data_IF_743807591179
#
_entry.id   IF_743807591179
#
_cell.length_a   1.000
_cell.length_b   1.000
_cell.length_c   1.000
_cell.angle_alpha   90.00
_cell.angle_beta   90.00
_cell.angle_gamma   90.00
#
_symmetry.space_group_name_H-M   'P 1'
#
loop_
_entity.id
_entity.type
_entity.pdbx_description
1 polymer ?
#
# COMPACT_ATOMS: atom_id res chain seq x y z
N UNK A 1 10.61 1.31 -63.34
CA UNK A 1 10.42 0.21 -64.27
C UNK A 1 8.87 0.79 -64.07
N UNK A 2 8.33 1.52 -65.23
CA UNK A 2 6.90 1.44 -64.86
C UNK A 2 5.73 0.51 -65.69
N UNK A 3 5.01 0.37 -64.37
CA UNK A 3 4.42 -1.07 -64.22
C UNK A 3 2.84 -0.34 -63.92
N UNK A 4 1.80 -1.12 -64.71
CA UNK A 4 0.18 -1.06 -64.41
C UNK A 4 -0.09 -2.33 -63.16
N UNK A 5 -1.03 -2.10 -62.89
CA UNK A 5 -2.09 -2.52 -61.05
C UNK A 5 -1.89 -3.89 -61.32
N UNK A 6 -1.52 -4.61 -62.78
CA UNK A 6 -1.77 -5.85 -63.05
C UNK A 6 -0.25 -6.43 -62.92
N UNK A 7 0.90 -5.55 -63.49
CA UNK A 7 2.12 -5.75 -63.62
C UNK A 7 2.59 -6.27 -61.81
N UNK A 8 2.23 -4.73 -61.25
CA UNK A 8 2.10 -4.68 -59.52
C UNK A 8 1.92 -6.02 -58.95
N UNK A 9 0.85 -6.36 -59.65
CA UNK A 9 0.18 -7.07 -58.69
C UNK A 9 1.02 -8.54 -58.65
N UNK A 10 1.43 -8.63 -59.52
CA UNK A 10 1.93 -10.26 -60.42
C UNK A 10 3.73 -9.93 -59.44
N UNK A 11 4.48 -8.75 -59.50
CA UNK A 11 5.61 -8.08 -58.87
C UNK A 11 5.36 -8.56 -57.45
N UNK A 12 4.83 -8.29 -56.77
CA UNK A 12 4.53 -8.51 -55.07
C UNK A 12 3.23 -9.81 -54.65
N UNK A 13 3.11 -10.69 -55.45
CA UNK A 13 2.45 -11.76 -55.36
C UNK A 13 0.99 -11.93 -54.76
N UNK A 14 0.27 -10.57 -55.26
CA UNK A 14 -0.88 -9.91 -54.47
C UNK A 14 -2.25 -9.84 -55.48
N UNK A 15 -3.13 -9.47 -55.00
CA UNK A 15 -4.42 -9.47 -56.02
C UNK A 15 -4.13 -7.97 -56.40
N UNK A 16 -5.00 -7.45 -57.07
CA UNK A 16 -4.83 -6.04 -58.29
C UNK A 16 -6.17 -5.56 -57.26
N UNK A 17 -6.29 -6.03 -56.15
CA UNK A 17 -7.53 -5.18 -55.24
C UNK A 17 -6.56 -4.65 -53.78
N UNK A 18 -5.58 -5.02 -54.04
CA UNK A 18 -4.33 -5.74 -52.56
C UNK A 18 -3.95 -3.91 -53.11
N UNK A 19 -3.65 -3.73 -54.27
CA UNK A 19 -2.82 -2.50 -55.36
C UNK A 19 -3.67 -1.19 -55.42
N UNK A 20 -4.61 -2.03 -55.56
CA UNK A 20 -5.66 -0.80 -55.09
C UNK A 20 -5.98 0.08 -53.68
N UNK A 21 -6.06 -0.64 -52.88
CA UNK A 21 -5.76 -0.79 -51.19
C UNK A 21 -5.02 -0.04 -50.87
N UNK A 22 -3.49 0.21 -51.37
CA UNK A 22 -2.07 0.57 -51.50
C UNK A 22 -1.91 1.88 -51.59
N UNK A 23 -2.92 1.93 -53.15
CA UNK A 23 -3.21 3.57 -54.30
C UNK A 23 -4.01 4.30 -52.77
N UNK A 24 -4.73 3.60 -52.13
CA UNK A 24 -5.57 4.52 -51.11
C UNK A 24 -5.16 4.74 -50.16
N UNK A 25 -3.58 4.26 -49.52
CA UNK A 25 -2.91 4.19 -48.15
C UNK A 25 -2.08 5.22 -48.80
N UNK A 26 -1.12 5.32 -49.94
CA UNK A 26 -0.87 6.80 -50.30
C UNK A 26 0.58 6.29 -51.65
N UNK A 27 0.62 4.98 -51.63
CA UNK A 27 1.12 4.44 -52.81
C UNK A 27 1.60 5.39 -53.97
N UNK A 28 2.86 5.70 -54.29
CA UNK A 28 3.41 6.73 -54.78
C UNK A 28 2.60 6.28 -56.66
N UNK A 29 1.73 6.74 -57.22
CA UNK A 29 1.37 7.01 -58.67
C UNK A 29 2.37 7.91 -59.61
N UNK A 30 2.60 7.70 -60.51
CA UNK A 30 3.28 8.06 -61.67
C UNK A 30 3.00 9.41 -63.09
N UNK A 31 1.56 8.49 -63.08
CA UNK A 31 0.37 8.53 -63.73
C UNK A 31 -0.91 8.32 -63.63
N UNK A 32 -2.26 8.28 -64.60
CA UNK A 32 -3.11 8.01 -64.53
C UNK A 32 -4.10 7.86 -63.34
N UNK A 33 -5.02 6.86 -62.84
CA UNK A 33 -5.85 6.46 -61.87
C UNK A 33 -7.40 7.18 -61.63
N UNK A 34 -7.12 7.91 -62.73
CA UNK A 34 -8.75 8.50 -63.10
C UNK A 34 -10.23 7.84 -63.64
N UNK A 35 -11.06 8.34 -63.56
CA UNK A 35 -11.64 7.50 -64.11
C UNK A 35 -11.85 7.09 -65.78
N UNK A 36 -11.27 5.96 -66.27
CA UNK A 36 -10.75 5.97 -67.58
C UNK A 36 -9.64 5.72 -67.92
N UNK A 37 -8.47 5.96 -66.98
CA UNK A 37 -7.33 5.84 -67.34
C UNK A 37 -6.37 4.88 -66.38
N UNK A 38 -5.85 4.03 -67.10
CA UNK A 38 -4.66 3.28 -66.30
C UNK A 38 -3.75 3.95 -65.20
N UNK A 39 -3.56 3.28 -64.43
CA UNK A 39 -2.51 3.44 -63.34
C UNK A 39 -1.12 3.01 -63.64
N UNK A 40 -0.46 3.99 -63.86
CA UNK A 40 1.19 3.91 -63.51
C UNK A 40 1.96 3.79 -62.74
N UNK A 41 2.77 2.90 -61.68
CA UNK A 41 3.42 3.19 -60.71
C UNK A 41 5.32 2.63 -61.41
N UNK A 42 6.02 3.70 -60.88
CA UNK A 42 7.33 3.16 -60.94
C UNK A 42 7.66 1.88 -59.82
N UNK A 43 8.44 0.80 -60.00
CA UNK A 43 8.42 -0.48 -59.37
C UNK A 43 9.48 0.30 -58.16
N UNK A 44 10.89 1.08 -58.45
CA UNK A 44 11.38 1.28 -57.47
C UNK A 44 10.67 1.91 -56.59
N UNK A 45 9.82 2.68 -56.46
CA UNK A 45 9.34 4.00 -55.43
C UNK A 45 8.10 3.22 -54.55
N UNK A 46 7.62 1.99 -55.65
CA UNK A 46 6.79 1.06 -55.16
C UNK A 46 6.93 0.00 -54.21
N UNK A 47 8.49 -0.58 -54.57
CA UNK A 47 9.17 -1.38 -53.24
C UNK A 47 9.47 -0.04 -52.15
N UNK A 48 10.32 0.79 -52.20
CA UNK A 48 10.17 1.64 -51.42
C UNK A 48 9.33 2.10 -49.93
N UNK A 49 8.26 2.41 -50.78
CA UNK A 49 6.97 2.51 -50.07
C UNK A 49 6.41 1.33 -48.94
N UNK A 50 6.62 0.29 -50.07
CA UNK A 50 5.99 -0.92 -49.11
C UNK A 50 7.11 -1.58 -48.16
N UNK A 51 8.42 -1.34 -47.96
CA UNK A 51 9.21 -1.60 -47.18
C UNK A 51 8.95 -0.19 -45.75
N UNK A 52 8.98 0.74 -46.45
CA UNK A 52 8.80 2.28 -45.54
C UNK A 52 7.85 1.54 -44.91
N UNK A 53 6.50 1.77 -45.24
CA UNK A 53 5.20 1.13 -44.66
C UNK A 53 5.15 0.03 -43.67
N UNK A 54 5.72 -1.21 -43.96
CA UNK A 54 5.82 -2.55 -43.14
C UNK A 54 6.90 -2.74 -42.38
N UNK A 55 8.06 -1.64 -42.27
CA UNK A 55 8.41 -1.13 -41.39
C UNK A 55 8.08 -0.08 -40.10
N UNK A 56 6.86 0.87 -40.57
CA UNK A 56 6.04 1.72 -39.91
C UNK A 56 5.05 0.68 -39.20
N UNK A 57 4.42 -0.13 -39.48
CA UNK A 57 3.78 -0.83 -39.18
C UNK A 57 4.57 -1.59 -38.21
N UNK A 58 5.28 -2.36 -38.21
CA UNK A 58 6.10 -3.07 -37.14
C UNK A 58 6.81 -2.21 -36.11
N UNK A 59 6.83 -1.18 -35.88
CA UNK A 59 7.27 -0.23 -35.35
C UNK A 59 6.61 0.05 -34.47
N UNK A 60 5.05 0.41 -35.43
CA UNK A 60 3.91 0.50 -34.10
C UNK A 60 3.88 -0.38 -32.87
N UNK A 61 3.82 -1.64 -33.47
CA UNK A 61 3.45 -2.96 -32.64
C UNK A 61 4.47 -2.80 -31.54
N UNK A 62 5.78 -2.49 -31.91
CA UNK A 62 7.21 -2.76 -30.66
C UNK A 62 6.76 -1.53 -29.90
N UNK A 63 6.75 -0.07 -30.32
CA UNK A 63 6.14 0.83 -29.81
C UNK A 63 5.20 0.15 -28.34
N UNK A 64 3.93 -0.36 -28.64
CA UNK A 64 2.57 -0.67 -28.07
C UNK A 64 3.34 -1.60 -27.13
N UNK A 65 3.85 -2.46 -27.49
CA UNK A 65 4.38 -4.19 -26.47
C UNK A 65 5.48 -3.36 -25.43
N UNK A 66 6.14 -2.44 -25.94
CA UNK A 66 7.40 -1.74 -25.25
C UNK A 66 6.57 -0.70 -23.77
N UNK A 67 5.53 -0.39 -24.31
CA UNK A 67 4.41 0.69 -23.51
C UNK A 67 3.72 -0.52 -22.83
N UNK A 68 2.84 -1.48 -23.35
CA UNK A 68 2.42 -2.50 -22.27
C UNK A 68 3.11 -3.17 -21.10
N UNK A 69 4.50 -3.32 -21.58
CA UNK A 69 5.46 -3.99 -20.91
C UNK A 69 5.94 -3.36 -19.71
N UNK A 70 6.29 -1.70 -19.90
CA UNK A 70 6.40 -0.64 -19.11
C UNK A 70 5.06 -0.46 -18.03
N UNK A 71 4.04 -0.46 -18.26
CA UNK A 71 3.12 -0.05 -17.82
C UNK A 71 2.76 -1.62 -16.81
N UNK A 72 3.08 -2.70 -17.29
CA UNK A 72 2.57 -3.85 -16.54
C UNK A 72 3.64 -3.82 -15.54
N UNK A 73 5.24 -3.02 -15.65
CA UNK A 73 6.60 -3.39 -14.53
C UNK A 73 6.23 -1.90 -14.02
N UNK A 74 5.36 -1.42 -13.71
CA UNK A 74 5.29 0.14 -13.09
C UNK A 74 3.73 -0.65 -12.21
N UNK A 75 2.45 -1.32 -12.79
CA UNK A 75 1.87 -1.87 -11.71
C UNK A 75 2.14 -2.42 -10.76
N UNK A 76 2.64 -3.42 -11.19
CA UNK A 76 3.36 -4.80 -9.99
C UNK A 76 4.69 -4.55 -9.15
N UNK A 77 3.97 -3.79 -7.92
CA UNK A 77 4.98 -3.91 -6.75
C UNK A 77 4.68 -4.95 -6.08
N UNK A 78 5.66 -5.92 -6.68
CA UNK A 78 6.10 -7.18 -6.62
C UNK A 78 7.03 -7.83 -5.19
N UNK A 79 6.76 -8.25 -4.16
CA UNK A 79 7.53 -8.85 -3.23
C UNK A 79 9.01 -9.43 -3.48
N UNK A 80 9.87 -8.63 -2.90
CA UNK A 80 11.44 -8.86 -2.98
C UNK A 80 11.91 -7.80 -4.29
N UNK A 81 11.54 -7.29 -4.98
CA UNK A 81 12.10 -6.34 -6.04
C UNK A 81 12.43 -4.64 -5.23
N UNK A 82 13.08 -4.18 -5.52
CA UNK A 82 13.99 -2.68 -5.01
C UNK A 82 12.64 -1.80 -4.75
N UNK A 83 11.55 -1.86 -5.70
CA UNK A 83 10.72 -0.96 -4.93
C UNK A 83 9.61 -1.42 -4.32
N UNK A 84 9.45 -2.20 -4.72
CA UNK A 84 8.55 -2.78 -3.63
C UNK A 84 9.28 -2.97 -2.01
N UNK A 85 10.29 -3.05 -1.74
CA UNK A 85 10.89 -2.79 -0.61
C UNK A 85 11.06 -1.40 -0.12
N UNK A 86 11.48 -0.37 -0.93
CA UNK A 86 11.30 1.09 -0.77
C UNK A 86 9.33 1.43 -0.57
N UNK A 87 9.09 1.23 -1.26
CA UNK A 87 7.54 1.21 -1.05
C UNK A 87 7.23 0.91 0.74
N UNK A 88 6.87 -0.46 1.18
CA UNK A 88 7.10 -1.07 2.06
C UNK A 88 7.94 0.16 3.12
N UNK A 89 9.06 0.32 3.11
CA UNK A 89 9.38 0.85 3.90
C UNK A 89 9.13 2.57 4.10
N UNK A 90 8.78 3.17 2.91
CA UNK A 90 8.03 4.32 3.23
C UNK A 90 7.05 4.18 3.83
N UNK A 91 6.25 3.05 3.61
CA UNK A 91 4.89 3.44 4.18
C UNK A 91 5.18 3.01 6.00
N UNK A 92 6.01 2.43 5.77
CA UNK A 92 6.44 2.01 7.88
C UNK A 92 6.86 3.56 8.09
N UNK A 93 7.71 4.13 7.45
CA UNK A 93 7.87 5.58 7.87
C UNK A 93 7.24 6.33 8.57
N UNK A 94 6.04 6.48 7.17
CA UNK A 94 4.65 7.48 7.08
C UNK A 94 4.07 6.92 8.70
N UNK A 95 3.49 5.88 8.89
CA UNK A 95 2.72 4.99 9.89
C UNK A 95 3.56 5.58 11.47
N UNK A 96 4.90 5.27 11.25
CA UNK A 96 5.36 5.42 12.34
C UNK A 96 5.73 6.94 12.44
N UNK A 97 5.56 7.93 11.84
CA UNK A 97 5.04 9.65 11.39
C UNK A 97 3.94 9.66 12.16
N UNK A 98 3.31 8.98 11.67
CA UNK A 98 1.76 9.47 12.34
C UNK A 98 1.47 9.13 13.56
N UNK A 99 2.30 7.90 14.11
CA UNK A 99 1.88 7.02 15.63
C UNK A 99 2.83 8.81 16.53
N UNK A 100 4.09 9.27 15.85
CA UNK A 100 4.83 10.15 16.81
C UNK A 100 3.96 11.59 16.44
N UNK A 101 2.99 11.55 15.90
CA UNK A 101 2.01 13.03 15.34
C UNK A 101 0.77 12.40 16.32
N UNK A 102 0.32 11.17 16.70
CA UNK A 102 -0.80 11.09 17.63
C UNK A 102 0.09 10.74 18.86
N UNK A 103 1.00 10.72 19.19
CA UNK A 103 1.82 10.77 20.63
C UNK A 103 1.58 12.10 21.47
N UNK A 104 1.95 12.99 20.27
CA UNK A 104 2.17 14.66 19.98
C UNK A 104 1.02 15.38 20.66
N UNK A 105 -0.60 15.09 20.02
CA UNK A 105 -1.69 15.63 20.03
C UNK A 105 -2.52 14.43 21.49
N UNK A 106 -1.37 13.86 21.81
CA UNK A 106 -1.95 13.35 23.18
C UNK A 106 -3.27 12.04 22.93
N UNK A 107 -3.32 11.12 21.82
CA UNK A 107 -4.10 10.50 21.47
C UNK A 107 -3.91 9.39 22.02
N UNK A 108 -2.67 9.31 21.73
CA UNK A 108 -1.81 7.70 22.09
C UNK A 108 -0.85 7.88 23.13
N UNK A 109 -0.34 6.93 24.12
CA UNK A 109 0.35 7.18 25.60
C UNK A 109 1.37 5.57 25.24
N UNK A 110 2.21 5.47 25.37
CA UNK A 110 3.29 4.30 25.96
C UNK A 110 2.94 3.66 26.31
N UNK A 111 3.04 2.34 26.72
CA UNK A 111 2.42 1.33 27.50
C UNK A 111 3.28 1.55 28.97
N UNK A 112 4.48 1.78 28.61
CA UNK A 112 5.40 2.01 29.85
C UNK A 112 4.71 2.90 30.94
N UNK A 113 4.74 3.92 30.07
CA UNK A 113 4.23 5.38 30.67
C UNK A 113 2.98 4.91 31.78
N UNK A 114 2.18 4.78 31.22
CA UNK A 114 0.84 4.28 31.68
C UNK A 114 0.85 3.29 32.91
N UNK A 115 1.55 2.29 32.34
CA UNK A 115 2.34 1.29 33.55
C UNK A 115 2.49 1.35 34.82
N UNK A 116 3.79 2.68 34.61
CA UNK A 116 4.14 3.40 35.48
C UNK A 116 3.27 4.33 36.39
N UNK A 117 2.10 5.12 35.53
CA UNK A 117 1.43 5.91 36.15
C UNK A 117 0.31 5.19 36.88
N UNK A 118 -0.14 3.88 36.56
CA UNK A 118 -1.31 2.97 37.28
C UNK A 118 -0.60 2.55 38.60
N UNK A 119 0.90 2.20 38.20
CA UNK A 119 1.54 2.05 40.05
C UNK A 119 1.83 3.08 40.49
N UNK A 120 2.04 4.07 39.88
CA UNK A 120 2.53 5.10 40.41
C UNK A 120 1.00 5.81 42.10
N UNK A 121 -0.22 5.78 40.94
CA UNK A 121 -1.45 5.46 41.98
C UNK A 121 -1.74 4.68 42.56
N UNK A 122 -1.48 3.22 42.14
CA UNK A 122 -1.39 2.71 43.33
C UNK A 122 -0.88 2.40 44.36
N UNK A 123 0.37 3.18 44.71
CA UNK A 123 1.10 3.15 45.72
C UNK A 123 1.23 4.31 46.72
N UNK A 124 0.41 5.34 46.18
CA UNK A 124 -0.12 6.51 46.75
C UNK A 124 -1.61 5.79 47.22
N UNK A 125 -2.04 5.31 46.77
CA UNK A 125 -3.67 4.81 47.28
C UNK A 125 -3.21 4.26 48.62
N UNK A 126 -2.33 2.97 48.23
CA UNK A 126 -1.88 1.89 49.75
C UNK A 126 -0.93 2.91 50.80
N UNK A 127 -0.46 3.89 50.64
CA UNK A 127 0.20 5.01 51.16
C UNK A 127 -0.65 5.60 52.14
N UNK A 128 -1.83 5.97 51.61
CA UNK A 128 -3.03 6.86 52.09
C UNK A 128 -3.94 5.59 53.31
N UNK A 129 -3.83 4.68 52.28
CA UNK A 129 -4.97 3.63 53.39
C UNK A 129 -4.08 2.53 54.81
N UNK A 130 -2.80 2.60 54.24
CA UNK A 130 -1.72 1.96 55.84
C UNK A 130 -1.62 2.86 57.02
N UNK A 131 -2.04 4.22 56.81
CA UNK A 131 -2.01 5.40 57.49
C UNK A 131 -3.67 5.23 58.46
N UNK A 132 -5.03 4.45 58.24
CA UNK A 132 -5.98 4.23 58.54
C UNK A 132 -6.37 3.91 59.96
N UNK A 133 -5.21 2.63 59.86
CA UNK A 133 -5.32 1.79 61.09
C UNK A 133 -4.99 3.09 62.68
N UNK A 134 -3.55 3.55 62.32
CA UNK A 134 -3.25 4.48 63.15
C UNK A 134 -3.93 6.29 63.60
N UNK A 135 -5.11 6.15 62.53
CA UNK A 135 -6.12 7.40 62.62
C UNK A 135 -6.79 6.59 63.67
N UNK A 136 -7.60 5.51 63.23
CA UNK A 136 -8.56 5.08 64.03
C UNK A 136 -8.43 4.73 65.93
N UNK A 137 -7.17 4.33 65.70
CA UNK A 137 -6.24 4.49 66.89
C UNK A 137 -6.58 5.27 67.98
N UNK A 138 -5.82 6.67 67.18
CA UNK A 138 -6.08 7.96 67.84
C UNK A 138 -7.13 8.77 67.97
N UNK A 139 -7.83 8.44 66.97
CA UNK A 139 -9.17 9.31 67.27
C UNK A 139 -10.24 8.40 67.97
N UNK A 140 -9.77 6.93 68.28
CA UNK A 140 -11.25 5.96 69.04
C UNK A 140 -9.76 5.59 70.07
N UNK A 141 -9.53 5.86 70.86
CA UNK A 141 -8.45 4.46 72.20
C UNK A 141 -9.18 3.93 72.62
N UNK A 142 -10.65 4.13 72.88
CA UNK A 142 -11.32 2.47 73.52
C UNK A 142 -11.64 1.69 72.45
N UNK A 143 -11.36 1.81 71.22
CA UNK A 143 -11.43 1.07 70.16
C UNK A 143 -10.23 -0.18 70.28
N UNK A 144 -11.14 -1.89 70.92
CA UNK A 144 -10.27 -2.84 71.20
C UNK A 144 -9.14 -3.27 70.16
N UNK A 145 -7.72 -3.87 69.97
CA UNK A 145 -7.11 -3.77 69.48
C UNK A 145 -7.21 -4.72 68.42
N UNK A 146 -8.17 -5.49 68.60
CA UNK A 146 -8.67 -6.89 67.41
C UNK A 146 -9.13 -6.01 66.53
N UNK A 147 -10.17 -4.79 66.73
CA UNK A 147 -10.84 -4.47 65.48
C UNK A 147 -10.00 -3.68 64.74
N UNK A 148 -8.62 -3.41 65.46
CA UNK A 148 -7.66 -2.23 64.26
C UNK A 148 -6.92 -3.82 63.57
N UNK A 149 -6.56 -4.80 64.40
CA UNK A 149 -5.86 -5.65 63.73
C UNK A 149 -6.55 -6.43 62.33
N UNK A 150 -8.04 -6.43 62.62
CA UNK A 150 -9.00 -7.02 61.33
C UNK A 150 -8.81 -5.74 60.44
N UNK A 151 -9.27 -4.49 60.22
CA UNK A 151 -8.85 -3.41 59.23
C UNK A 151 -7.53 -3.35 58.59
N UNK A 152 -6.53 -3.37 59.71
CA UNK A 152 -4.91 -3.85 59.14
C UNK A 152 -4.85 -4.88 58.26
N UNK A 153 -5.49 -5.47 58.37
CA UNK A 153 -5.49 -7.11 57.52
C UNK A 153 -5.99 -7.01 56.38
N UNK A 154 -7.44 -6.05 56.11
CA UNK A 154 -8.15 -5.85 55.18
C UNK A 154 -7.70 -4.67 53.98
N UNK A 155 -7.00 -4.13 54.93
CA UNK A 155 -5.79 -2.70 54.15
C UNK A 155 -4.52 -3.04 53.40
N UNK A 156 -4.19 -4.49 53.86
CA UNK A 156 -3.20 -5.03 53.51
C UNK A 156 -3.41 -6.06 52.64
N UNK A 157 -4.81 -6.66 52.54
CA UNK A 157 -4.60 -7.56 51.01
C UNK A 157 -5.68 -6.71 50.08
N UNK A 158 -6.01 -5.50 49.92
CA UNK A 158 -6.08 -4.74 49.16
C UNK A 158 -5.05 -3.64 48.98
N UNK A 159 -4.11 -3.53 49.38
CA UNK A 159 -2.84 -3.14 48.79
C UNK A 159 -2.50 -3.80 48.09
N UNK A 160 -2.19 -5.25 48.51
CA UNK A 160 -1.58 -6.08 47.74
C UNK A 160 -2.34 -6.49 46.88
N UNK A 161 -3.44 -6.18 46.35
CA UNK A 161 -3.97 -6.51 45.13
C UNK A 161 -3.84 -5.20 44.03
N UNK A 162 -3.79 -3.93 44.49
CA UNK A 162 -3.55 -3.08 44.04
C UNK A 162 -2.06 -3.06 43.37
N UNK A 163 -1.31 -3.68 44.16
CA UNK A 163 0.38 -4.06 43.79
C UNK A 163 0.38 -4.67 42.25
N UNK A 164 -1.00 -5.41 41.91
CA UNK A 164 -1.11 -6.01 40.41
C UNK A 164 -1.74 -5.38 39.85
N UNK A 165 -1.80 -3.97 39.96
CA UNK A 165 -3.03 -2.90 39.02
C UNK A 165 -1.80 -2.55 37.93
N UNK A 166 -0.98 -3.03 37.78
CA UNK A 166 0.52 -2.38 36.36
C UNK A 166 0.85 -3.54 35.89
N UNK A 167 0.06 -4.88 35.97
CA UNK A 167 0.24 -6.08 35.55
C UNK A 167 -0.77 -6.05 34.10
N UNK A 168 -0.26 -5.48 32.95
CA UNK A 168 -0.94 -5.72 31.81
C UNK A 168 -1.36 -6.76 31.27
N UNK A 169 -0.93 -7.84 30.87
CA UNK A 169 -0.80 -9.09 30.84
C UNK A 169 -2.13 -9.76 31.50
N UNK A 170 -1.93 -9.67 32.80
CA UNK A 170 -3.18 -10.32 33.40
C UNK A 170 -4.61 -9.23 33.13
N UNK A 171 -4.31 -8.33 33.09
CA UNK A 171 -5.60 -7.30 32.58
C UNK A 171 -6.18 -7.51 31.53
N UNK A 172 -5.45 -7.15 30.66
CA UNK A 172 -5.83 -8.04 29.39
C UNK A 172 -6.31 -9.03 28.97
N UNK A 173 -6.01 -10.40 29.78
CA UNK A 173 -6.45 -11.65 29.90
C UNK A 173 -7.75 -11.62 29.78
N UNK A 174 -7.76 -10.79 31.28
CA UNK A 174 -9.02 -10.76 32.13
C UNK A 174 -9.89 -10.01 31.22
N UNK A 175 -9.82 -8.98 30.58
CA UNK A 175 -10.64 -7.87 29.68
C UNK A 175 -11.15 -8.97 28.43
N UNK A 176 -10.35 -9.84 27.74
CA UNK A 176 -10.47 -10.87 26.89
C UNK A 176 -11.86 -11.91 27.17
N UNK A 177 -10.97 -12.64 28.42
CA UNK A 177 -11.88 -13.32 29.07
C UNK A 177 -13.84 -12.82 29.35
N UNK A 178 -13.80 -11.56 29.60
CA UNK A 178 -14.83 -10.99 29.62
C UNK A 178 -15.77 -10.41 28.65
N UNK A 179 -15.38 -10.20 27.29
CA UNK A 179 -15.65 -10.13 26.08
C UNK A 179 -16.36 -11.30 24.97
N UNK A 180 -15.78 -12.55 26.01
CA UNK A 180 -15.79 -13.82 25.10
C UNK A 180 -15.02 -14.15 24.15
N UNK A 181 -13.79 -13.28 23.93
CA UNK A 181 -12.56 -13.96 23.33
C UNK A 181 -12.02 -14.92 23.80
#
# INVERSE_FOLDING_TARGET
MNVNKKKLAEIFGCDVRTVTAWQSQGLPLVSGGGKGNEAVFDTAAAISWYAERDASIENEKLRKEVDDLRAAAESDLNPGTIDYERYRLTKAQADAQELKNAEREGLVLETELFTYILQRVAQEIAGILSRVPLVLQRKYPDLCQSHIDVVRTEIARASGRAATIADVEKWTDDFRRAQGE
#
